data_IF_357738155462
#
_entry.id   IF_357738155462
#
_cell.length_a   1.000
_cell.length_b   1.000
_cell.length_c   1.000
_cell.angle_alpha   90.00
_cell.angle_beta   90.00
_cell.angle_gamma   90.00
#
_symmetry.space_group_name_H-M   'P 1'
#
loop_
_entity.id
_entity.type
_entity.pdbx_description
1 polymer ?
#
# COMPACT_ATOMS: atom_id res chain seq x y z
N UNK A 1 57.02 0.31 -11.20
CA UNK A 1 56.59 -0.43 -9.71
C UNK A 1 55.55 0.68 -9.76
N UNK A 2 55.84 1.98 -9.79
CA UNK A 2 54.47 3.49 -9.49
C UNK A 2 53.65 3.00 -10.97
N UNK A 3 53.59 2.50 -11.99
CA UNK A 3 52.71 2.33 -13.29
C UNK A 3 51.49 1.03 -12.74
N UNK A 4 52.45 -0.16 -11.86
CA UNK A 4 51.77 -1.20 -11.67
C UNK A 4 50.87 -0.95 -10.52
N UNK A 5 51.07 0.23 -9.48
CA UNK A 5 49.78 0.77 -8.61
C UNK A 5 48.82 1.44 -9.25
N UNK A 6 49.26 2.79 -10.17
CA UNK A 6 48.46 3.19 -10.48
C UNK A 6 47.64 2.53 -11.53
N UNK A 7 47.89 1.72 -12.25
CA UNK A 7 46.59 0.35 -12.69
C UNK A 7 45.74 0.01 -12.22
N UNK A 8 45.81 -0.49 -10.69
CA UNK A 8 45.52 -1.34 -9.52
C UNK A 8 44.49 -0.19 -8.90
N UNK A 9 44.70 0.66 -8.68
CA UNK A 9 43.92 2.45 -8.59
C UNK A 9 43.22 2.71 -9.26
N UNK A 10 43.23 2.72 -10.21
CA UNK A 10 42.42 3.05 -11.90
C UNK A 10 41.33 1.60 -12.04
N UNK A 11 41.79 0.48 -12.11
CA UNK A 11 41.01 -0.76 -12.17
C UNK A 11 39.95 -0.60 -10.97
N UNK A 12 40.05 0.13 -9.35
CA UNK A 12 39.23 -0.01 -8.36
C UNK A 12 38.05 0.90 -8.38
N UNK A 13 38.89 2.05 -8.77
CA UNK A 13 38.07 3.26 -8.89
C UNK A 13 36.61 3.09 -10.41
N UNK A 14 37.43 2.38 -11.61
CA UNK A 14 36.71 2.00 -12.55
C UNK A 14 35.32 1.05 -11.94
N UNK A 15 35.98 0.38 -10.89
CA UNK A 15 34.77 -1.13 -10.57
C UNK A 15 33.83 -0.32 -9.23
N UNK A 16 34.26 1.09 -8.53
CA UNK A 16 33.22 1.40 -7.85
C UNK A 16 32.37 2.24 -8.44
N UNK A 17 32.92 3.07 -9.60
CA UNK A 17 31.99 3.83 -10.76
C UNK A 17 31.28 2.84 -11.17
N UNK A 18 31.22 1.83 -12.17
CA UNK A 18 30.44 0.49 -12.26
C UNK A 18 29.45 0.17 -11.09
N UNK A 19 29.62 0.07 -9.84
CA UNK A 19 28.74 -0.57 -8.81
C UNK A 19 28.05 0.41 -8.43
N UNK A 20 28.80 2.13 -8.93
CA UNK A 20 27.27 2.97 -8.50
C UNK A 20 26.52 3.65 -8.99
N UNK A 21 27.15 3.35 -10.73
CA UNK A 21 26.06 3.30 -11.87
C UNK A 21 24.98 2.76 -11.58
N UNK A 22 25.38 0.84 -11.27
CA UNK A 22 24.04 -0.04 -11.12
C UNK A 22 23.51 0.43 -9.81
N UNK A 23 24.25 1.10 -8.71
CA UNK A 23 23.36 1.64 -7.96
C UNK A 23 22.20 2.44 -7.93
N UNK A 24 22.40 3.60 -8.54
CA UNK A 24 21.27 4.48 -9.06
C UNK A 24 20.41 3.77 -9.67
N UNK A 25 20.56 2.68 -10.58
CA UNK A 25 19.40 2.03 -11.95
C UNK A 25 18.68 1.52 -10.64
N UNK A 26 19.23 0.89 -9.61
CA UNK A 26 18.35 -0.29 -8.41
C UNK A 26 17.47 0.95 -7.49
N UNK A 27 18.13 2.15 -7.12
CA UNK A 27 17.00 3.05 -6.47
C UNK A 27 15.84 3.65 -7.03
N UNK A 28 16.32 3.54 -8.58
CA UNK A 28 15.55 4.02 -9.73
C UNK A 28 13.82 3.03 -9.54
N UNK A 29 14.51 1.27 -9.75
CA UNK A 29 13.47 0.88 -10.00
C UNK A 29 12.77 0.32 -8.39
N UNK A 30 13.70 0.48 -7.66
CA UNK A 30 12.90 0.91 -6.14
C UNK A 30 11.98 1.47 -5.71
N UNK A 31 12.34 2.92 -6.52
CA UNK A 31 10.93 4.26 -6.23
C UNK A 31 10.21 3.71 -7.30
N UNK A 32 10.18 2.98 -8.39
CA UNK A 32 9.27 2.78 -9.41
C UNK A 32 8.11 1.15 -9.05
N UNK A 33 8.47 0.90 -8.29
CA UNK A 33 8.08 -0.15 -7.11
C UNK A 33 6.97 0.28 -6.07
N UNK A 34 7.96 1.47 -5.89
CA UNK A 34 6.97 2.19 -4.11
C UNK A 34 6.23 3.26 -4.81
N UNK A 35 6.56 3.57 -6.13
CA UNK A 35 5.35 5.11 -7.03
C UNK A 35 3.73 3.53 -6.69
N UNK A 36 4.68 2.10 -7.50
CA UNK A 36 3.20 1.53 -8.08
C UNK A 36 2.25 1.17 -6.30
N UNK A 37 2.79 1.16 -5.54
CA UNK A 37 2.22 0.46 -4.07
C UNK A 37 1.28 2.30 -3.55
N UNK A 38 2.44 2.85 -3.93
CA UNK A 38 0.95 4.18 -3.71
C UNK A 38 0.11 4.65 -4.47
N UNK A 39 -0.11 4.11 -5.31
CA UNK A 39 -0.98 4.51 -6.37
C UNK A 39 -2.19 3.41 -5.82
N UNK A 40 -1.86 1.90 -5.67
CA UNK A 40 -2.84 0.77 -4.99
C UNK A 40 -3.03 1.57 -3.63
N UNK A 41 -2.44 2.34 -3.00
CA UNK A 41 -3.04 2.69 -1.45
C UNK A 41 -3.92 4.14 -1.85
N UNK A 42 -3.97 4.58 -2.77
CA UNK A 42 -4.63 5.67 -3.21
C UNK A 42 -6.05 5.27 -3.40
N UNK A 43 -6.08 3.65 -4.55
CA UNK A 43 -7.44 3.61 -5.38
C UNK A 43 -8.20 2.95 -4.46
N UNK A 44 -7.23 2.32 -3.08
CA UNK A 44 -8.16 1.65 -2.07
C UNK A 44 -8.90 2.52 -0.60
N UNK A 45 -8.06 4.13 -0.92
CA UNK A 45 -8.48 4.99 -0.02
C UNK A 45 -9.27 5.32 -1.22
N UNK A 46 -9.70 5.72 -2.28
CA UNK A 46 -10.76 6.29 -3.04
C UNK A 46 -12.04 5.30 -3.11
N UNK A 47 -11.53 4.19 -3.08
CA UNK A 47 -12.59 2.73 -2.76
C UNK A 47 -13.39 3.19 -1.70
N UNK A 48 -12.78 3.26 -0.24
CA UNK A 48 -13.26 3.08 1.27
C UNK A 48 -13.68 4.80 1.28
N UNK A 49 -13.78 5.55 0.66
CA UNK A 49 -14.44 7.02 0.46
C UNK A 49 -16.29 6.41 0.00
N UNK A 50 -15.98 5.74 -0.90
CA UNK A 50 -17.28 5.73 -1.69
C UNK A 50 -17.79 4.38 -0.72
N UNK A 51 -16.97 3.52 0.16
CA UNK A 51 -17.74 2.59 0.87
C UNK A 51 -18.71 3.56 2.05
N UNK A 52 -17.55 4.58 2.67
CA UNK A 52 -18.39 5.12 3.50
C UNK A 52 -19.48 6.01 3.40
N UNK A 53 -19.63 6.61 2.04
CA UNK A 53 -20.48 7.25 1.57
C UNK A 53 -22.15 6.63 1.76
N UNK A 54 -21.69 5.18 0.85
CA UNK A 54 -22.43 4.41 1.18
C UNK A 54 -23.20 3.72 2.54
N UNK A 55 -22.42 3.77 3.41
CA UNK A 55 -22.67 3.63 4.40
C UNK A 55 -22.98 4.70 5.61
N UNK A 56 -22.95 5.40 4.89
CA UNK A 56 -23.26 6.79 5.59
C UNK A 56 -24.74 6.74 5.24
N UNK A 57 -24.97 6.45 3.81
CA UNK A 57 -26.49 6.36 3.15
C UNK A 57 -27.33 4.77 3.98
N UNK A 58 -26.70 3.71 4.07
CA UNK A 58 -27.36 3.11 4.97
C UNK A 58 -27.77 3.56 6.18
N UNK A 59 -27.11 4.31 7.17
CA UNK A 59 -27.37 4.63 8.49
C UNK A 59 -28.36 5.85 8.47
N UNK A 60 -29.27 5.88 7.19
CA UNK A 60 -30.31 6.73 7.41
C UNK A 60 -31.46 5.96 7.71
N UNK A 61 -32.59 6.16 8.42
CA UNK A 61 -33.77 5.25 9.26
C UNK A 61 -34.80 5.69 7.68
N UNK A 62 -35.04 6.34 6.94
CA UNK A 62 -35.71 6.03 5.84
C UNK A 62 -35.73 5.02 4.87
N UNK A 63 -34.54 3.94 4.80
CA UNK A 63 -34.28 2.90 4.22
C UNK A 63 -35.00 1.70 4.04
N UNK A 64 -36.09 1.74 2.88
CA UNK A 64 -36.29 0.14 3.22
C UNK A 64 -35.59 -1.01 3.05
N UNK A 65 -36.26 -1.95 3.36
CA UNK A 65 -35.48 -3.19 2.88
C UNK A 65 -35.12 -3.73 1.51
N UNK A 66 -35.87 -3.17 0.53
CA UNK A 66 -35.13 -3.10 -0.57
C UNK A 66 -34.18 -2.30 -1.12
N UNK A 67 -34.04 -1.01 -0.27
CA UNK A 67 -33.27 -0.07 -0.44
C UNK A 67 -31.60 -0.41 0.25
N UNK A 68 -31.57 -1.48 1.27
CA UNK A 68 -30.39 -2.16 2.19
C UNK A 68 -30.48 -2.98 1.16
N UNK A 69 -30.91 -4.27 0.12
CA UNK A 69 -30.32 -5.03 -0.94
C UNK A 69 -29.32 -4.30 -1.69
N UNK A 70 -30.16 -3.24 -2.07
CA UNK A 70 -29.20 -2.24 -3.18
C UNK A 70 -27.68 -2.12 -2.67
N UNK A 71 -28.18 -1.27 -1.13
CA UNK A 71 -26.80 -0.61 -0.87
C UNK A 71 -25.65 -1.93 -0.59
N UNK A 72 -26.45 -3.07 -0.06
CA UNK A 72 -25.34 -4.28 0.42
C UNK A 72 -24.67 -4.49 -0.85
N UNK A 73 -25.20 -4.47 -2.04
CA UNK A 73 -24.26 -5.33 -3.16
C UNK A 73 -23.53 -4.25 -3.95
N UNK A 74 -23.53 -2.66 -3.61
CA UNK A 74 -23.34 -2.37 -3.90
C UNK A 74 -21.99 -2.36 -2.78
N UNK A 75 -21.58 -2.24 -1.92
CA UNK A 75 -20.91 -2.54 -0.90
C UNK A 75 -19.58 -3.77 -0.70
N UNK A 76 -20.59 -4.75 -1.27
CA UNK A 76 -20.00 -5.89 -1.92
C UNK A 76 -19.36 -5.76 -2.79
N UNK A 77 -19.58 -5.05 -3.76
CA UNK A 77 -18.58 -4.75 -4.68
C UNK A 77 -17.59 -4.62 -4.46
N UNK A 78 -18.02 -3.63 -3.77
CA UNK A 78 -16.81 -2.81 -3.38
C UNK A 78 -15.59 -2.90 -2.33
N UNK A 79 -15.78 -4.18 -1.60
CA UNK A 79 -15.23 -5.23 -0.58
C UNK A 79 -14.24 -6.03 -2.08
N UNK A 80 -14.73 -6.68 -2.76
CA UNK A 80 -14.34 -7.36 -4.07
C UNK A 80 -13.64 -6.58 -4.42
N UNK A 81 -13.30 -5.00 -4.74
CA UNK A 81 -12.78 -4.37 -5.60
C UNK A 81 -11.43 -3.81 -4.53
N UNK A 82 -11.41 -3.84 -3.12
CA UNK A 82 -10.33 -3.79 -1.99
C UNK A 82 -9.57 -4.75 -1.65
N UNK A 83 -10.42 -5.66 -2.20
CA UNK A 83 -9.77 -7.43 -2.10
C UNK A 83 -8.97 -7.84 -3.19
N UNK A 84 -9.26 -7.21 -4.20
CA UNK A 84 -8.06 -7.42 -5.29
C UNK A 84 -7.02 -6.53 -5.21
N UNK A 85 -6.89 -5.33 -5.36
CA UNK A 85 -5.89 -3.95 -5.00
C UNK A 85 -4.87 -5.06 -3.78
N UNK A 86 -5.60 -5.44 -2.32
CA UNK A 86 -4.99 -5.93 -1.40
C UNK A 86 -4.20 -7.48 -1.97
N UNK A 87 -4.75 -8.32 -2.70
CA UNK A 87 -4.32 -9.63 -2.98
C UNK A 87 -2.85 -9.54 -2.77
N UNK A 88 -2.27 -8.82 -4.11
CA UNK A 88 -0.84 -8.59 -4.15
C UNK A 88 -0.05 -8.45 -3.27
N UNK A 89 -0.32 -7.45 -1.82
CA UNK A 89 0.18 -7.25 -0.65
C UNK A 89 -0.08 -8.03 0.31
N UNK A 90 -0.97 -8.89 0.09
CA UNK A 90 -1.87 -9.31 1.13
C UNK A 90 -1.12 -10.24 2.38
N UNK A 91 -0.16 -10.65 2.41
CA UNK A 91 1.09 -11.31 2.56
C UNK A 91 2.04 -10.25 3.52
N UNK A 92 1.93 -9.26 3.15
CA UNK A 92 3.46 -8.39 3.21
C UNK A 92 4.33 -8.78 2.98
N UNK A 93 5.39 -8.11 2.24
CA UNK A 93 7.10 -8.81 2.31
C UNK A 93 7.84 -7.95 2.65
N UNK A 94 9.35 -7.55 2.41
CA UNK A 94 10.20 -7.43 2.31
C UNK A 94 11.35 -7.18 1.27
N UNK A 95 11.59 -5.72 0.79
CA UNK A 95 11.88 -5.55 -0.45
C UNK A 95 13.80 -5.27 0.02
N UNK A 96 14.39 -5.82 -1.05
CA UNK A 96 16.46 -5.40 -0.03
C UNK A 96 16.62 -4.80 -1.16
N UNK A 97 17.00 -3.50 -1.67
CA UNK A 97 18.26 -2.99 -2.59
C UNK A 97 19.33 -2.45 -2.49
N UNK A 98 20.37 -2.82 -3.28
CA UNK A 98 21.12 -2.66 -3.23
C UNK A 98 21.71 -0.98 -3.56
N UNK A 99 21.89 0.22 -2.67
CA UNK A 99 21.78 1.25 -3.29
C UNK A 99 23.19 1.86 -3.19
N UNK A 100 23.96 1.24 -2.69
CA UNK A 100 25.65 1.54 -3.11
C UNK A 100 26.51 0.49 -3.96
N UNK A 101 27.96 0.91 -3.98
CA UNK A 101 28.87 -0.12 -4.23
C UNK A 101 29.56 -1.33 -3.25
N UNK A 102 29.19 -0.80 -1.85
CA UNK A 102 29.63 -1.82 -0.56
C UNK A 102 28.35 -2.86 -0.47
N UNK A 103 28.53 -3.86 0.09
CA UNK A 103 27.94 -4.98 0.52
C UNK A 103 26.97 -4.26 1.72
N UNK A 104 27.14 -3.74 2.44
CA UNK A 104 26.63 -3.00 3.83
C UNK A 104 25.45 -1.61 3.18
N UNK A 105 25.74 -1.10 1.48
CA UNK A 105 24.59 0.02 1.12
C UNK A 105 23.51 -0.36 0.72
N UNK A 106 23.08 -1.39 1.95
CA UNK A 106 21.55 -1.90 1.29
C UNK A 106 20.07 -0.98 1.61
N UNK A 107 19.43 -0.61 1.21
CA UNK A 107 17.74 -0.08 1.55
C UNK A 107 17.01 -1.28 1.58
N UNK A 108 16.60 -1.68 3.03
CA UNK A 108 15.16 -2.43 3.16
C UNK A 108 13.89 -1.68 3.65
N UNK A 109 12.84 -2.17 3.03
CA UNK A 109 11.92 -1.97 2.20
C UNK A 109 10.56 -3.00 3.05
N UNK A 110 9.90 -2.82 4.36
CA UNK A 110 8.92 -3.92 4.92
C UNK A 110 7.33 -3.22 4.15
N UNK A 111 6.92 -3.95 3.42
CA UNK A 111 4.85 -3.35 3.64
C UNK A 111 4.58 -4.82 4.03
N UNK A 112 3.95 -4.10 5.38
CA UNK A 112 3.11 -4.98 6.18
C UNK A 112 2.13 -5.70 5.61
N UNK A 113 1.59 -6.71 5.49
CA UNK A 113 0.26 -7.50 4.98
C UNK A 113 -0.91 -6.39 5.43
N UNK A 114 -1.45 -6.18 4.22
CA UNK A 114 -3.21 -5.85 4.31
C UNK A 114 -4.45 -6.79 3.65
N UNK A 115 -5.52 -6.93 4.21
CA UNK A 115 -6.36 -7.57 3.92
C UNK A 115 -7.46 -7.14 4.43
N UNK A 116 -8.82 -7.37 3.57
CA UNK A 116 -10.19 -6.50 3.96
C UNK A 116 -10.23 -7.07 5.21
N UNK A 117 -9.90 -8.50 6.10
CA UNK A 117 -10.20 -8.84 7.43
C UNK A 117 -8.99 -8.31 8.53
N UNK A 118 -7.48 -7.97 7.79
CA UNK A 118 -6.72 -6.97 8.41
C UNK A 118 -7.63 -5.39 9.12
N UNK A 119 -8.25 -5.38 8.06
CA UNK A 119 -8.75 -3.73 7.89
C UNK A 119 -10.01 -3.55 8.35
N UNK A 120 -10.83 -5.07 8.94
CA UNK A 120 -11.92 -5.34 9.95
C UNK A 120 -13.32 -4.98 9.05
N UNK A 121 -12.74 -5.45 8.11
CA UNK A 121 -13.98 -5.09 7.18
C UNK A 121 -14.70 -6.88 6.74
N UNK A 122 -15.91 -6.87 6.41
CA UNK A 122 -16.49 -8.12 6.46
C UNK A 122 -17.42 -7.53 5.26
N UNK A 123 -18.33 -8.90 4.43
CA UNK A 123 -18.85 -8.72 3.61
C UNK A 123 -20.52 -8.44 3.98
N UNK A 124 -21.54 -7.62 3.31
CA UNK A 124 -22.87 -7.33 3.88
C UNK A 124 -23.28 -8.84 4.43
N UNK A 125 -23.04 -9.72 4.38
CA UNK A 125 -24.21 -11.06 4.28
C UNK A 125 -23.14 -11.68 5.79
N UNK A 126 -21.89 -11.35 6.45
CA UNK A 126 -21.64 -11.70 7.51
C UNK A 126 -22.75 -11.74 8.80
N UNK A 127 -21.82 -12.43 9.85
CA UNK A 127 -22.82 -12.27 10.99
C UNK A 127 -23.25 -11.42 11.74
N UNK A 128 -22.70 -9.82 11.43
CA UNK A 128 -22.42 -8.49 11.94
C UNK A 128 -23.40 -8.00 10.71
N UNK A 129 -23.92 -8.68 9.98
CA UNK A 129 -24.76 -8.00 8.51
C UNK A 129 -25.48 -6.21 8.48
N UNK A 130 -24.93 -5.74 7.30
CA UNK A 130 -25.66 -4.86 7.30
C UNK A 130 -27.42 -4.23 6.50
N UNK A 131 -27.96 -4.80 7.45
CA UNK A 131 -29.48 -5.18 7.48
C UNK A 131 -30.45 -4.00 8.11
N UNK A 132 -29.41 -2.82 9.30
CA UNK A 132 -29.77 -2.87 9.66
C UNK A 132 -29.62 -1.21 9.58
N UNK A 133 -30.16 0.22 10.34
CA UNK A 133 -29.50 1.44 10.45
C UNK A 133 -28.10 1.56 11.94
N UNK A 134 -28.57 0.54 12.34
CA UNK A 134 -27.33 0.45 13.66
C UNK A 134 -26.33 -0.36 13.04
N UNK A 135 -26.18 -1.33 12.54
CA UNK A 135 -25.55 -2.00 11.83
C UNK A 135 -24.09 -1.06 10.54
N UNK A 136 -25.20 -0.43 9.80
CA UNK A 136 -24.22 0.96 8.98
C UNK A 136 -23.89 2.02 10.13
N UNK A 137 -24.23 2.05 10.85
CA UNK A 137 -23.60 3.34 11.96
C UNK A 137 -22.48 2.60 12.84
N UNK A 138 -22.54 1.34 12.90
CA UNK A 138 -21.58 0.82 13.64
C UNK A 138 -20.09 0.92 12.05
N UNK A 139 -20.42 0.65 11.44
CA UNK A 139 -19.58 0.42 10.17
C UNK A 139 -18.43 1.62 9.93
N UNK A 140 -19.57 2.84 9.90
CA UNK A 140 -18.48 3.88 9.67
C UNK A 140 -17.25 4.70 9.97
N UNK A 141 -17.12 3.70 11.88
CA UNK A 141 -16.15 4.37 12.84
C UNK A 141 -14.65 3.25 12.40
N UNK A 142 -15.39 2.03 11.76
CA UNK A 142 -14.63 0.87 11.24
C UNK A 142 -13.98 1.60 9.95
N UNK A 143 -14.89 2.20 8.91
CA UNK A 143 -14.32 2.52 8.25
C UNK A 143 -12.95 3.80 8.08
N UNK A 144 -13.23 4.97 9.16
CA UNK A 144 -12.52 6.06 9.21
C UNK A 144 -11.31 5.47 9.81
N UNK A 145 -11.09 4.50 10.90
CA UNK A 145 -10.29 3.70 11.09
C UNK A 145 -8.93 2.97 9.79
N UNK A 146 -9.78 2.50 9.25
CA UNK A 146 -9.45 1.89 8.38
C UNK A 146 -8.73 2.77 6.87
N UNK A 147 -9.59 3.60 6.71
CA UNK A 147 -8.93 4.89 5.75
C UNK A 147 -7.99 5.50 6.74
N UNK A 148 -7.62 5.89 8.05
CA UNK A 148 -6.42 6.26 8.45
C UNK A 148 -5.38 5.44 8.30
N UNK A 149 -5.40 4.00 8.49
CA UNK A 149 -4.42 2.71 8.12
C UNK A 149 -4.02 3.21 7.07
N UNK A 150 -4.70 3.12 5.90
CA UNK A 150 -3.93 3.40 4.58
C UNK A 150 -3.53 4.59 4.53
N UNK A 151 -4.01 5.30 4.83
CA UNK A 151 -3.27 7.10 4.58
C UNK A 151 -1.93 6.42 5.14
N UNK A 152 -1.40 6.37 6.71
CA UNK A 152 -0.74 6.27 6.89
C UNK A 152 0.63 5.20 6.10
N UNK A 153 -0.04 4.10 5.60
CA UNK A 153 0.50 3.41 5.19
C UNK A 153 1.04 4.52 3.81
N UNK A 154 0.08 4.88 2.79
CA UNK A 154 0.46 5.53 1.96
C UNK A 154 1.97 6.61 2.18
N UNK A 155 1.45 7.31 3.72
CA UNK A 155 2.78 8.61 3.72
C UNK A 155 3.98 8.20 4.20
N UNK A 156 4.12 6.55 4.99
CA UNK A 156 5.18 5.56 5.21
C UNK A 156 5.88 5.60 3.91
N UNK A 157 5.38 5.25 2.87
CA UNK A 157 6.04 4.51 1.24
C UNK A 157 6.28 5.97 0.93
N UNK A 158 5.68 6.73 0.96
CA UNK A 158 6.13 8.15 0.55
C UNK A 158 7.22 9.02 0.99
N UNK A 159 7.80 9.04 2.11
CA UNK A 159 8.76 9.50 2.94
C UNK A 159 10.50 8.03 2.64
N UNK A 160 9.63 7.00 2.28
CA UNK A 160 11.01 5.99 2.02
C UNK A 160 11.06 6.06 0.17
N UNK A 161 10.46 6.74 -0.48
CA UNK A 161 10.76 7.19 -1.75
C UNK A 161 11.36 8.46 -1.61
N UNK A 162 11.47 9.52 -0.58
CA UNK A 162 12.22 10.61 -0.64
C UNK A 162 13.34 10.39 -0.04
N UNK A 163 13.36 9.40 0.65
CA UNK A 163 14.70 9.08 0.87
C UNK A 163 15.70 8.25 -0.04
N UNK A 164 15.38 7.82 -1.14
CA UNK A 164 16.42 7.18 -2.08
C UNK A 164 16.13 8.65 -2.88
N UNK A 165 15.41 9.84 -3.17
CA UNK A 165 15.96 10.83 -4.06
C UNK A 165 17.62 11.91 -3.37
N UNK A 166 18.12 11.56 -1.95
CA UNK A 166 18.96 11.84 -1.36
C UNK A 166 20.27 10.89 -1.34
#
# INVERSE_FOLDING_TARGET
RDAAAGLGTASRLTSEARGLDQALRNASHAQTAMGELVGKYADMGDTLQRLREITVQGANGTNSSTEFTYLNKEYDELLEHIEAIATPISSGFTLNFQIGASADDTFEFTIAKISVSDLGLQPSASAEGLSSTDAYTGHISKLDSTLATVVERQAIIGAHINRLDY
#
